data_IF_947831750542
#
_entry.id   IF_947831750542
#
_cell.length_a   1.000
_cell.length_b   1.000
_cell.length_c   1.000
_cell.angle_alpha   90.00
_cell.angle_beta   90.00
_cell.angle_gamma   90.00
#
_symmetry.space_group_name_H-M   'P 1'
#
loop_
_entity.id
_entity.type
_entity.pdbx_description
1 polymer ?
#
# COMPACT_ATOMS: atom_id res chain seq x y z
N UNK A 1 48.53 50.52 -9.85
CA UNK A 1 47.96 49.84 -10.32
C UNK A 1 48.47 48.40 -10.25
N UNK A 2 48.18 47.46 -9.28
CA UNK A 2 48.40 46.77 -8.35
C UNK A 2 48.09 45.41 -9.25
N UNK A 3 48.88 45.06 -10.16
CA UNK A 3 48.42 43.57 -10.93
C UNK A 3 48.25 42.41 -9.99
N UNK A 4 47.54 42.04 -9.88
CA UNK A 4 46.94 40.59 -9.54
C UNK A 4 47.78 39.30 -10.09
N UNK A 5 49.08 38.94 -9.89
CA UNK A 5 49.81 37.72 -10.48
C UNK A 5 49.00 36.34 -9.85
N UNK A 6 47.62 36.26 -10.81
CA UNK A 6 47.17 34.63 -10.39
C UNK A 6 47.87 33.81 -10.84
N UNK A 7 48.52 32.82 -10.13
CA UNK A 7 49.58 31.95 -10.28
C UNK A 7 49.00 30.42 -9.78
N UNK A 8 47.93 30.37 -10.67
CA UNK A 8 46.83 29.13 -10.69
C UNK A 8 48.08 27.88 -10.93
N UNK A 9 48.69 27.26 -10.09
CA UNK A 9 49.31 26.19 -10.14
C UNK A 9 48.22 24.69 -10.35
N UNK A 10 48.41 24.16 -11.40
CA UNK A 10 47.67 23.70 -12.49
C UNK A 10 47.28 22.06 -11.28
N UNK A 11 48.06 21.91 -10.30
CA UNK A 11 47.63 21.09 -9.39
C UNK A 11 46.51 21.04 -8.53
N UNK A 12 46.78 22.03 -8.12
CA UNK A 12 45.58 22.99 -6.85
C UNK A 12 44.51 22.89 -7.93
N UNK A 13 44.64 23.77 -9.03
CA UNK A 13 43.29 23.95 -9.68
C UNK A 13 42.12 22.52 -9.76
N UNK A 14 43.19 21.27 -10.09
CA UNK A 14 42.78 20.08 -10.36
C UNK A 14 42.19 19.73 -8.97
N UNK A 15 42.52 19.73 -8.21
CA UNK A 15 42.65 19.40 -6.93
C UNK A 15 41.23 19.84 -6.17
N UNK A 16 41.15 21.55 -6.21
CA UNK A 16 39.65 22.50 -6.33
C UNK A 16 38.90 21.76 -6.78
N UNK A 17 38.87 21.89 -8.41
CA UNK A 17 37.80 20.91 -9.77
C UNK A 17 37.29 20.08 -8.77
N UNK A 18 38.22 18.99 -8.65
CA UNK A 18 37.52 17.74 -7.94
C UNK A 18 36.54 17.42 -6.64
N UNK A 19 37.67 18.33 -5.45
CA UNK A 19 36.26 18.51 -4.48
C UNK A 19 35.25 19.17 -5.08
N UNK A 20 35.13 20.33 -5.67
CA UNK A 20 33.77 20.95 -6.24
C UNK A 20 32.85 20.25 -6.51
N UNK A 21 33.41 18.83 -7.93
CA UNK A 21 32.56 17.92 -7.63
C UNK A 21 31.96 17.17 -6.87
N UNK A 22 32.71 16.73 -5.83
CA UNK A 22 32.22 15.74 -4.41
C UNK A 22 31.44 16.72 -4.42
N UNK A 23 31.67 17.75 -3.53
CA UNK A 23 30.92 18.08 -3.15
C UNK A 23 29.54 19.29 -3.80
N UNK A 24 29.38 19.02 -4.64
CA UNK A 24 28.46 19.02 -5.55
C UNK A 24 27.61 17.66 -5.44
N UNK A 25 27.76 16.26 -5.36
CA UNK A 25 27.43 15.29 -5.47
C UNK A 25 26.81 14.82 -4.10
N UNK A 26 27.52 15.31 -3.23
CA UNK A 26 27.08 14.98 -1.82
C UNK A 26 25.97 15.94 -1.32
N UNK A 27 25.46 17.19 -1.54
CA UNK A 27 24.38 17.98 -1.62
C UNK A 27 23.44 17.61 -2.27
N UNK A 28 23.77 17.22 -3.81
CA UNK A 28 22.78 16.44 -4.62
C UNK A 28 21.88 15.15 -3.97
N UNK A 29 23.15 14.42 -3.19
CA UNK A 29 22.27 13.14 -2.61
C UNK A 29 21.74 13.50 -1.07
N UNK A 30 22.56 14.53 -0.21
CA UNK A 30 21.44 14.97 0.95
C UNK A 30 19.73 15.27 0.24
N UNK A 31 20.01 16.39 -0.91
CA UNK A 31 18.81 17.18 -1.15
C UNK A 31 17.56 15.80 -1.49
N UNK A 32 18.08 15.17 -2.08
CA UNK A 32 17.57 14.05 -2.55
C UNK A 32 16.80 12.80 -1.31
N UNK A 33 17.79 12.86 -0.24
CA UNK A 33 17.42 12.12 0.81
C UNK A 33 16.18 13.05 1.67
N UNK A 34 16.64 14.30 1.68
CA UNK A 34 15.60 15.38 2.26
C UNK A 34 14.04 15.26 1.39
N UNK A 35 14.40 15.23 0.29
CA UNK A 35 13.10 15.47 -0.32
C UNK A 35 12.25 14.73 0.67
N UNK A 36 11.07 15.25 1.06
CA UNK A 36 10.00 14.40 1.79
C UNK A 36 9.50 13.55 0.53
N UNK A 37 9.14 11.64 0.75
CA UNK A 37 8.77 11.64 -0.39
C UNK A 37 7.34 11.53 -0.72
N UNK A 38 6.96 12.70 -1.11
CA UNK A 38 5.19 13.03 -1.39
C UNK A 38 4.81 11.75 -2.08
N UNK A 39 4.53 10.63 -1.92
CA UNK A 39 3.80 10.15 -3.14
C UNK A 39 2.62 11.02 -3.21
N UNK A 40 2.40 12.04 -4.33
CA UNK A 40 1.62 12.35 -5.23
C UNK A 40 0.02 11.16 -5.55
N UNK A 41 -0.70 10.96 -4.65
CA UNK A 41 -1.67 9.61 -4.67
C UNK A 41 -2.23 9.96 -5.86
N UNK A 42 -1.51 9.09 -7.22
CA UNK A 42 -2.11 9.14 -8.34
C UNK A 42 -3.52 8.88 -8.45
N UNK A 43 -4.95 9.30 -7.91
CA UNK A 43 -5.67 8.92 -7.58
C UNK A 43 -6.37 8.18 -8.92
N UNK A 44 -6.21 8.27 -10.33
CA UNK A 44 -6.51 7.90 -11.62
C UNK A 44 -6.31 6.07 -11.55
N UNK A 45 -5.15 5.32 -10.99
CA UNK A 45 -5.23 3.93 -10.60
C UNK A 45 -5.51 3.01 -9.42
N UNK A 46 -6.95 4.19 -8.53
CA UNK A 46 -7.49 3.94 -7.59
C UNK A 46 -8.65 3.21 -8.38
N UNK A 47 -9.08 1.85 -7.88
CA UNK A 47 -10.69 1.59 -8.06
C UNK A 47 -11.54 2.54 -7.39
N UNK A 48 -12.51 2.78 -8.25
CA UNK A 48 -13.96 3.19 -7.25
C UNK A 48 -14.84 2.16 -6.54
N UNK A 49 -15.09 2.27 -5.46
CA UNK A 49 -15.71 0.81 -4.87
C UNK A 49 -17.17 1.64 -4.91
N UNK A 50 -17.41 2.51 -4.93
CA UNK A 50 -18.50 3.47 -5.02
C UNK A 50 -18.84 4.41 -3.65
N UNK A 51 -20.03 5.02 -3.40
CA UNK A 51 -20.70 5.83 -2.14
C UNK A 51 -20.29 5.07 -0.93
N UNK A 52 -19.86 5.43 0.06
CA UNK A 52 -19.92 4.89 1.45
C UNK A 52 -21.18 4.77 2.36
N UNK A 53 -22.33 5.63 1.37
CA UNK A 53 -23.79 5.20 1.84
C UNK A 53 -24.20 4.02 1.52
N UNK A 54 -23.76 3.49 0.12
CA UNK A 54 -24.14 2.59 -0.25
C UNK A 54 -23.67 0.95 0.53
N UNK A 55 -22.98 1.25 1.76
CA UNK A 55 -22.35 0.06 2.15
C UNK A 55 -23.08 -0.29 3.94
N UNK A 56 -23.82 -1.13 3.64
CA UNK A 56 -24.38 -1.27 5.50
C UNK A 56 -23.39 -1.74 6.21
N UNK A 57 -22.94 -1.44 7.49
CA UNK A 57 -22.02 -1.59 8.60
C UNK A 57 -22.76 -3.78 9.31
N UNK A 58 -21.31 -4.09 8.99
CA UNK A 58 -21.37 -4.90 9.38
C UNK A 58 -21.29 -6.52 8.22
N UNK A 59 -21.36 -5.70 6.92
CA UNK A 59 -21.72 -6.95 5.53
C UNK A 59 -20.75 -6.71 4.80
N UNK A 60 -20.65 -7.50 3.95
CA UNK A 60 -19.07 -8.03 3.07
C UNK A 60 -19.39 -7.94 1.67
N UNK A 61 -19.03 -7.22 1.00
CA UNK A 61 -19.48 -7.26 -0.37
C UNK A 61 -17.98 -7.15 -1.41
N UNK A 62 -18.89 -8.29 -2.22
CA UNK A 62 -17.96 -9.07 -3.80
C UNK A 62 -17.71 -8.25 -4.84
N UNK A 63 -16.33 -7.70 -5.10
CA UNK A 63 -15.81 -7.11 -6.19
C UNK A 63 -14.88 -8.22 -7.12
N UNK A 64 -15.82 -9.22 -7.80
CA UNK A 64 -15.47 -10.13 -8.21
C UNK A 64 -13.57 -10.05 -9.29
N UNK A 65 -14.65 -9.35 -10.22
CA UNK A 65 -13.24 -8.25 -11.27
C UNK A 65 -12.20 -8.33 -10.90
N UNK A 66 -12.04 -7.46 -9.48
CA UNK A 66 -11.12 -6.69 -8.59
C UNK A 66 -10.41 -7.56 -7.99
N UNK A 67 -10.87 -8.89 -7.82
CA UNK A 67 -10.41 -9.99 -6.92
C UNK A 67 -10.79 -9.18 -5.29
N UNK A 68 -11.24 -8.88 -4.73
CA UNK A 68 -11.12 -8.25 -3.47
C UNK A 68 -12.79 -8.33 -2.61
N UNK A 69 -12.42 -8.21 -1.41
CA UNK A 69 -13.97 -8.03 -0.73
C UNK A 69 -13.77 -6.82 0.12
N UNK A 70 -14.57 -5.64 -0.11
CA UNK A 70 -15.05 -4.93 1.17
C UNK A 70 -15.92 -5.11 2.32
N UNK A 71 -15.26 -5.37 3.09
CA UNK A 71 -15.58 -5.12 4.67
C UNK A 71 -15.95 -4.14 5.74
N UNK A 72 -17.39 -3.32 5.46
CA UNK A 72 -18.06 -2.84 6.54
C UNK A 72 -17.78 -3.15 7.90
N UNK A 73 -16.94 -2.61 8.60
CA UNK A 73 -16.96 -3.12 10.06
C UNK A 73 -18.50 -2.59 10.68
N UNK A 74 -18.86 -3.33 11.83
CA UNK A 74 -19.96 -2.83 12.58
C UNK A 74 -19.53 -1.53 13.09
N UNK A 75 -18.26 -1.46 13.88
CA UNK A 75 -17.94 -0.01 14.15
C UNK A 75 -17.99 0.96 13.42
N UNK A 76 -17.76 0.70 11.63
CA UNK A 76 -18.21 1.81 10.69
C UNK A 76 -16.71 1.74 9.51
N UNK A 77 -16.07 1.35 10.32
CA UNK A 77 -14.59 0.89 9.52
C UNK A 77 -14.44 0.36 8.23
N UNK A 78 -14.10 0.10 7.63
CA UNK A 78 -13.83 -0.34 6.48
C UNK A 78 -12.52 -1.11 6.12
N UNK A 79 -12.69 -2.30 5.67
CA UNK A 79 -11.09 -2.95 5.54
C UNK A 79 -11.81 -3.78 4.04
N UNK A 80 -10.49 -3.40 3.04
CA UNK A 80 -10.84 -4.27 1.36
C UNK A 80 -9.61 -5.63 1.75
N UNK A 81 -9.76 -6.53 1.59
CA UNK A 81 -9.12 -7.86 1.58
C UNK A 81 -9.11 -8.66 0.13
N UNK A 82 -8.01 -9.13 -0.51
CA UNK A 82 -7.98 -9.86 -1.14
C UNK A 82 -8.36 -11.27 -1.52
N UNK A 83 -9.50 -11.48 -2.31
CA UNK A 83 -10.28 -12.51 -2.93
C UNK A 83 -9.23 -13.59 -3.07
N UNK A 84 -7.39 -13.65 -3.17
CA UNK A 84 -6.51 -14.73 -3.43
C UNK A 84 -6.16 -15.03 -2.06
N UNK A 85 -6.34 -16.62 -2.51
CA UNK A 85 -5.56 -17.69 -0.69
C UNK A 85 -4.34 -17.20 -0.75
N UNK A 86 -4.18 -17.03 0.11
CA UNK A 86 -2.44 -17.11 0.56
C UNK A 86 -1.64 -18.28 1.14
N UNK A 87 -2.37 -19.89 0.78
CA UNK A 87 -1.52 -20.77 0.17
C UNK A 87 -1.09 -21.36 -1.19
N UNK A 88 -1.91 -20.94 -2.07
CA UNK A 88 -1.32 -21.56 -3.15
C UNK A 88 -2.30 -20.71 -4.58
N UNK A 89 -3.29 -19.05 -4.07
CA UNK A 89 -3.47 -18.23 -5.15
C UNK A 89 -5.09 -18.19 -5.67
N UNK A 90 -5.61 -19.54 -5.14
CA UNK A 90 -6.91 -20.14 -5.49
C UNK A 90 -7.45 -18.74 -5.42
N UNK A 91 -9.26 -18.28 -6.08
CA UNK A 91 -9.87 -17.74 -5.37
C UNK A 91 -10.76 -18.06 -4.29
N UNK A 92 -11.13 -17.37 -3.30
CA UNK A 92 -11.90 -17.93 -2.10
C UNK A 92 -13.27 -17.26 -1.96
N UNK A 93 -14.39 -18.04 -1.77
CA UNK A 93 -15.55 -17.54 -1.14
C UNK A 93 -15.80 -17.38 -0.08
N UNK A 94 -16.56 -16.08 0.01
CA UNK A 94 -17.16 -16.01 1.22
C UNK A 94 -18.80 -16.74 1.85
N UNK A 95 -18.34 -17.06 2.66
CA UNK A 95 -19.51 -18.13 3.48
C UNK A 95 -20.52 -17.42 4.56
N UNK A 96 -21.52 -16.57 4.31
CA UNK A 96 -22.45 -15.50 5.27
C UNK A 96 -23.09 -16.72 6.61
N UNK A 97 -23.17 -17.96 6.43
CA UNK A 97 -23.34 -18.44 7.31
C UNK A 97 -22.31 -18.96 8.29
N UNK A 98 -21.39 -19.26 8.54
CA UNK A 98 -19.92 -19.41 8.73
C UNK A 98 -19.08 -17.71 9.25
N UNK A 99 -19.45 -16.90 8.24
CA UNK A 99 -18.79 -15.86 8.64
C UNK A 99 -17.03 -15.89 8.19
N UNK A 100 -16.78 -16.85 7.25
CA UNK A 100 -15.79 -16.84 6.73
C UNK A 100 -15.65 -17.09 5.60
N UNK A 101 -14.41 -16.69 5.04
CA UNK A 101 -14.12 -16.68 3.65
C UNK A 101 -13.24 -18.06 3.61
N UNK A 102 -14.03 -19.16 2.40
CA UNK A 102 -13.23 -20.17 2.01
C UNK A 102 -12.68 -20.48 1.17
N UNK A 103 -11.44 -21.53 1.01
CA UNK A 103 -10.46 -21.88 -0.33
C UNK A 103 -11.35 -23.21 -0.80
N UNK A 104 -11.72 -23.25 -1.74
CA UNK A 104 -12.53 -24.41 -2.47
C UNK A 104 -11.43 -25.27 -3.10
N UNK A 105 -10.03 -24.74 -3.25
CA UNK A 105 -8.77 -25.78 -3.36
C UNK A 105 -8.11 -26.90 -2.11
N UNK A 106 -8.09 -26.06 -0.87
CA UNK A 106 -7.27 -27.19 -0.01
C UNK A 106 -7.65 -26.57 1.12
N UNK A 107 -9.14 -26.14 1.70
CA UNK A 107 -9.87 -26.13 2.66
C UNK A 107 -9.64 -25.30 3.61
N UNK A 108 -8.75 -24.33 3.05
CA UNK A 108 -8.38 -22.84 3.73
C UNK A 108 -8.92 -22.25 4.41
N UNK A 109 -9.31 -22.02 5.82
CA UNK A 109 -10.47 -20.99 5.88
C UNK A 109 -10.04 -19.40 6.39
N UNK A 110 -10.69 -18.55 6.36
CA UNK A 110 -10.23 -17.37 7.15
C UNK A 110 -11.42 -16.48 7.07
N UNK A 111 -11.43 -15.68 8.80
CA UNK A 111 -12.21 -15.06 9.61
C UNK A 111 -12.68 -13.42 8.35
N UNK A 112 -14.10 -12.69 8.99
CA UNK A 112 -13.91 -11.81 8.12
C UNK A 112 -12.69 -10.95 8.23
N UNK A 113 -11.81 -10.82 9.32
CA UNK A 113 -10.92 -9.63 9.66
C UNK A 113 -9.89 -10.49 8.23
N UNK A 114 -9.99 -11.91 7.60
CA UNK A 114 -9.02 -12.56 6.75
C UNK A 114 -7.91 -12.73 7.53
N UNK A 115 -8.00 -13.03 8.55
CA UNK A 115 -6.63 -13.91 9.42
C UNK A 115 -7.49 -15.45 9.60
N UNK A 116 -5.93 -16.05 9.30
CA UNK A 116 -6.56 -17.65 8.84
C UNK A 116 -7.22 -18.28 10.16
N UNK A 117 -7.91 -19.19 10.13
CA UNK A 117 -8.90 -19.83 10.68
C UNK A 117 -8.23 -21.93 11.09
N UNK A 118 -7.92 -22.05 9.30
CA UNK A 118 -8.08 -22.90 9.13
C UNK A 118 -6.71 -23.00 8.29
N UNK A 119 -5.72 -24.58 8.61
CA UNK A 119 -4.70 -24.17 7.38
C UNK A 119 -5.22 -25.04 5.97
N UNK A 120 -4.19 -25.41 4.80
CA UNK A 120 -2.66 -24.89 5.04
C UNK A 120 -2.17 -23.46 4.60
N UNK A 121 -3.02 -22.45 4.58
CA UNK A 121 -2.79 -21.14 4.60
C UNK A 121 -1.97 -20.99 5.77
N UNK A 122 -0.48 -19.82 5.89
CA UNK A 122 -0.07 -20.26 7.15
C UNK A 122 -0.04 -18.42 7.53
N UNK A 123 -0.46 -17.58 6.58
CA UNK A 123 -0.76 -16.19 6.68
C UNK A 123 -2.09 -15.46 6.54
N UNK A 124 -2.43 -14.41 7.18
CA UNK A 124 -3.72 -13.59 6.71
C UNK A 124 -3.57 -13.35 5.43
N UNK A 125 -5.02 -12.75 4.90
CA UNK A 125 -5.28 -12.74 3.41
C UNK A 125 -4.29 -11.21 3.52
N UNK A 126 -4.19 -10.86 2.13
CA UNK A 126 -3.93 -9.89 2.10
C UNK A 126 -4.36 -8.12 2.13
N UNK A 127 -4.08 -6.96 1.71
CA UNK A 127 -5.35 -6.30 2.36
C UNK A 127 -5.17 -5.12 1.21
N UNK A 128 -5.83 -4.27 1.22
CA UNK A 128 -5.59 -3.01 0.07
C UNK A 128 -5.99 -1.96 0.51
N UNK A 129 -4.78 -0.75 0.67
CA UNK A 129 -5.12 0.52 1.02
C UNK A 129 -6.80 1.12 0.53
N UNK A 130 -7.17 2.01 1.61
CA UNK A 130 -8.52 2.38 1.13
C UNK A 130 -8.31 4.53 1.48
N UNK A 131 -9.09 4.87 0.65
CA UNK A 131 -8.84 6.51 0.76
C UNK A 131 -10.48 6.47 0.69
N UNK A 132 -10.62 7.93 1.36
CA UNK A 132 -12.21 8.09 1.08
C UNK A 132 -12.00 9.34 0.38
N UNK A 133 -12.37 10.09 -1.00
CA UNK A 133 -12.62 11.50 -1.73
C UNK A 133 -13.92 11.46 -1.97
N UNK A 134 -14.48 12.47 -2.04
CA UNK A 134 -15.99 13.42 -2.34
C UNK A 134 -17.00 12.36 -2.01
N UNK A 135 -17.00 11.50 -0.90
CA UNK A 135 -17.64 10.49 -0.43
C UNK A 135 -17.65 8.98 -1.01
N UNK A 136 -16.75 8.69 -1.87
CA UNK A 136 -16.39 7.58 -2.37
C UNK A 136 -15.45 6.65 -1.73
N UNK A 137 -15.30 5.35 -1.95
CA UNK A 137 -14.21 4.18 -1.74
C UNK A 137 -13.41 4.42 -2.49
N UNK A 138 -12.11 4.83 -2.77
CA UNK A 138 -11.09 4.34 -3.46
C UNK A 138 -10.33 3.56 -3.10
N UNK A 139 -9.97 2.38 -3.40
CA UNK A 139 -9.04 1.06 -3.03
C UNK A 139 -7.83 1.24 -4.17
N UNK A 140 -6.91 1.25 -3.79
CA UNK A 140 -5.82 0.80 -4.15
C UNK A 140 -5.21 -0.52 -5.01
N UNK A 141 -5.71 -0.98 -5.63
CA UNK A 141 -5.83 -2.48 -6.33
C UNK A 141 -4.52 -2.87 -7.33
N UNK A 142 -3.49 -1.51 -7.03
CA UNK A 142 -2.44 -2.17 -7.53
C UNK A 142 -1.46 -2.51 -6.71
N UNK A 143 -1.58 -2.00 -5.50
CA UNK A 143 -0.71 -1.92 -3.84
C UNK A 143 -0.98 -2.84 -3.30
N UNK A 144 -1.51 -4.31 -2.99
CA UNK A 144 -1.54 -5.19 -2.17
C UNK A 144 -0.71 -5.34 -1.01
N UNK A 145 -0.98 -5.48 0.06
CA UNK A 145 0.07 -5.17 1.42
C UNK A 145 -0.49 -6.67 2.10
N UNK A 146 0.67 -7.01 2.17
CA UNK A 146 1.38 -8.05 2.87
C UNK A 146 1.31 -7.92 4.24
N UNK A 147 0.76 -9.08 4.65
CA UNK A 147 0.86 -9.02 6.71
C UNK A 147 0.81 -10.57 7.37
N UNK A 148 1.62 -9.84 8.38
CA UNK A 148 1.35 -11.47 9.20
C UNK A 148 0.01 -11.48 9.65
N UNK A 149 -0.41 -10.70 10.79
CA UNK A 149 -1.49 -10.56 11.30
C UNK A 149 -2.77 -9.15 11.19
N UNK A 150 -4.17 -9.53 11.44
CA UNK A 150 -4.78 -8.61 11.65
C UNK A 150 -4.17 -7.37 12.49
N UNK A 151 -4.55 -6.05 12.13
CA UNK A 151 -4.43 -4.56 13.00
C UNK A 151 -5.00 -3.27 12.74
N UNK A 152 -5.81 -2.88 13.34
CA UNK A 152 -6.72 -1.77 13.68
C UNK A 152 -6.34 -0.76 12.55
N UNK A 153 -5.05 -0.31 12.09
CA UNK A 153 -4.58 0.35 11.36
C UNK A 153 -4.45 0.22 9.57
N UNK A 154 -5.09 -1.00 9.41
CA UNK A 154 -5.13 -1.68 8.27
C UNK A 154 -6.98 -1.24 7.84
N UNK A 155 -7.31 -1.00 9.10
CA UNK A 155 -9.19 -0.70 8.80
C UNK A 155 -8.92 1.12 8.45
N UNK A 156 -9.57 1.53 7.50
CA UNK A 156 -9.96 2.93 7.47
C UNK A 156 -11.28 2.96 8.11
N UNK A 157 -11.28 4.86 8.55
CA UNK A 157 -12.63 5.02 9.02
C UNK A 157 -13.00 6.36 8.42
N UNK A 158 -13.91 6.85 8.15
CA UNK A 158 -14.00 8.46 7.59
C UNK A 158 -13.84 9.34 8.68
#
# INVERSE_FOLDING_TARGET
MKSLNLNINRRSFFKKFLYSLISLQFIYVIVRLLKPRTQILNLENYFDAGEISSFEKGKIYPFGTQKLYLHRLKDGGFLAVSSKCTHLGCTIGYNPQKKSFECPCHASAFNTNGEVMSPPATRPLDYYPIVFKDNHILIDINNPQRRSKFNQSQVKYI
#
